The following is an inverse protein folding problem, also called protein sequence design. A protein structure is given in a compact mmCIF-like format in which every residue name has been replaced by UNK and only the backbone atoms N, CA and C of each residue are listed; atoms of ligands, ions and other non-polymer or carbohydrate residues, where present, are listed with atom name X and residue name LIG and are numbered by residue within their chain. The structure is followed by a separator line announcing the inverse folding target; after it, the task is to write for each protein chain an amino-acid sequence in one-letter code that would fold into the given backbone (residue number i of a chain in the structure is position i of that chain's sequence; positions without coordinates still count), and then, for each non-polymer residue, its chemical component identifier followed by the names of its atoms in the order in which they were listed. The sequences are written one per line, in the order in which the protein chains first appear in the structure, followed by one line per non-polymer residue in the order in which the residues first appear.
data_IF_135485647384
#
_entry.id   IF_135485647384
#
_cell.length_a   1.000
_cell.length_b   1.000
_cell.length_c   1.000
_cell.angle_alpha   90.00
_cell.angle_beta   90.00
_cell.angle_gamma   90.00
#
_symmetry.space_group_name_H-M   'P 1'
#
loop_
_entity.id
_entity.type
_entity.pdbx_description
1 polymer ?
#
# COMPACT_ATOMS: atom_id res chain seq x y z
N UNK A 1 -3.12 -11.26 19.57
CA UNK A 1 -1.99 -11.92 19.06
C UNK A 1 -2.22 -13.22 20.41
N UNK A 2 -2.04 -12.57 21.41
CA UNK A 2 -2.49 -13.59 22.85
C UNK A 2 -3.24 -15.16 23.07
N UNK A 3 -4.35 -14.81 22.19
CA UNK A 3 -4.94 -16.37 21.62
C UNK A 3 -4.44 -17.26 20.43
N UNK A 4 -3.15 -16.97 20.01
CA UNK A 4 -2.25 -18.06 19.31
C UNK A 4 -2.64 -17.60 17.77
N UNK A 5 -4.17 -17.21 17.51
CA UNK A 5 -4.67 -16.30 16.08
C UNK A 5 -3.66 -15.83 15.02
N UNK A 6 -3.39 -14.86 15.79
CA UNK A 6 -2.63 -13.86 14.80
C UNK A 6 -0.97 -14.87 14.35
N UNK A 7 -0.26 -15.32 14.98
CA UNK A 7 0.66 -16.13 15.13
C UNK A 7 0.37 -17.00 13.38
N UNK A 8 -0.70 -17.83 13.66
CA UNK A 8 -1.31 -18.17 12.40
C UNK A 8 -1.20 -17.67 11.15
N UNK A 9 -1.53 -16.38 11.44
CA UNK A 9 -1.59 -15.57 10.03
C UNK A 9 -0.45 -14.94 9.57
N UNK A 10 0.70 -14.78 10.24
CA UNK A 10 2.22 -15.07 10.06
C UNK A 10 2.82 -16.37 9.45
N UNK A 11 2.16 -17.36 9.81
CA UNK A 11 2.27 -18.85 9.44
C UNK A 11 1.88 -19.04 8.17
N UNK A 12 0.54 -17.96 7.67
CA UNK A 12 0.16 -18.61 6.42
C UNK A 12 1.16 -17.69 5.43
N UNK A 13 1.64 -16.56 5.83
CA UNK A 13 2.22 -15.89 4.90
C UNK A 13 3.88 -16.59 4.72
N UNK A 14 4.50 -16.78 5.83
CA UNK A 14 5.82 -17.89 5.60
C UNK A 14 6.03 -18.62 5.00
N UNK A 15 4.81 -19.98 4.68
CA UNK A 15 4.85 -20.75 3.99
C UNK A 15 5.09 -20.43 2.11
N UNK A 16 5.92 -21.48 1.77
CA UNK A 16 6.54 -20.87 0.60
C UNK A 16 5.69 -20.87 -0.34
N UNK A 17 5.24 -22.01 -0.92
CA UNK A 17 4.43 -22.17 -1.75
C UNK A 17 3.35 -21.05 -2.29
N UNK A 18 2.81 -20.71 -0.59
CA UNK A 18 1.85 -19.91 -0.58
C UNK A 18 2.34 -18.05 -0.75
N UNK A 19 3.59 -18.19 -0.20
CA UNK A 19 4.77 -16.45 -0.57
C UNK A 19 4.92 -16.27 -2.20
N UNK A 20 5.14 -17.21 -2.72
CA UNK A 20 5.66 -17.51 -4.48
C UNK A 20 4.74 -17.27 -4.95
N UNK A 21 3.13 -17.38 -4.44
CA UNK A 21 1.88 -17.62 -5.28
C UNK A 21 1.54 -16.37 -4.76
N UNK A 22 1.24 -15.40 -3.56
CA UNK A 22 0.95 -14.51 -2.98
C UNK A 22 2.06 -12.61 -3.76
N UNK A 23 3.46 -13.03 -4.40
CA UNK A 23 3.86 -12.34 -4.91
C UNK A 23 4.72 -12.14 -6.00
N UNK A 24 5.22 -11.39 -6.71
CA UNK A 24 5.38 -11.40 -8.07
C UNK A 24 4.93 -11.84 -9.25
N UNK A 25 3.73 -12.07 -9.05
CA UNK A 25 2.51 -13.17 -9.85
C UNK A 25 1.29 -11.79 -9.88
N UNK A 26 0.63 -12.58 -11.36
CA UNK A 26 -0.86 -12.08 -11.36
C UNK A 26 -1.47 -11.94 -10.54
N UNK A 27 -1.39 -12.59 -9.04
CA UNK A 27 -2.27 -13.24 -8.36
C UNK A 27 -2.07 -12.21 -6.38
N UNK A 28 -1.18 -11.22 -7.07
CA UNK A 28 -0.72 -10.53 -5.93
C UNK A 28 -1.91 -9.42 -5.32
N UNK A 29 -2.71 -8.56 -5.42
CA UNK A 29 -3.49 -8.72 -5.14
C UNK A 29 -4.88 -8.76 -4.55
N UNK A 30 -5.01 -9.78 -5.01
CA UNK A 30 -6.19 -10.88 -4.69
C UNK A 30 -5.92 -11.80 -3.60
N UNK A 31 -4.50 -12.32 -3.50
CA UNK A 31 -4.36 -13.01 -2.78
C UNK A 31 -4.27 -12.64 -0.82
N UNK A 32 -3.87 -10.95 -1.48
CA UNK A 32 -3.46 -10.46 0.35
C UNK A 32 -5.02 -9.96 0.32
N UNK A 33 -6.17 -10.00 -0.45
CA UNK A 33 -7.15 -9.31 -0.21
C UNK A 33 -8.04 -10.70 0.56
N UNK A 34 -7.60 -12.00 0.14
CA UNK A 34 -8.72 -13.07 0.69
C UNK A 34 -7.52 -13.20 1.97
N UNK A 35 -6.86 -13.16 2.38
CA UNK A 35 -5.52 -12.79 3.46
C UNK A 35 -6.49 -11.80 4.63
N UNK A 36 -6.80 -10.07 3.91
CA UNK A 36 -6.91 -9.63 4.51
C UNK A 36 -8.59 -9.71 5.16
N UNK A 37 -9.54 -9.76 4.39
CA UNK A 37 -11.02 -10.71 4.62
C UNK A 37 -10.75 -12.00 6.25
N UNK A 38 -10.07 -12.69 5.93
CA UNK A 38 -9.96 -13.83 7.12
C UNK A 38 -9.64 -12.80 7.90
N UNK A 39 -8.15 -11.95 8.04
CA UNK A 39 -7.94 -11.32 9.34
C UNK A 39 -8.82 -10.86 10.42
N UNK A 40 -9.83 -9.76 9.11
CA UNK A 40 -10.47 -9.06 10.13
C UNK A 40 -11.94 -9.70 10.61
N UNK A 41 -11.89 -11.03 9.54
CA UNK A 41 -13.30 -12.06 10.05
C UNK A 41 -12.67 -12.26 11.45
N UNK A 42 -11.23 -12.68 11.77
CA UNK A 42 -10.93 -13.39 12.96
C UNK A 42 -11.32 -12.29 14.03
N UNK A 43 -10.71 -10.65 13.28
CA UNK A 43 -10.68 -9.90 14.41
C UNK A 43 -12.52 -9.23 14.97
N UNK A 44 -12.89 -9.78 13.97
CA UNK A 44 -14.33 -9.41 14.13
C UNK A 44 -15.19 -10.34 15.35
N UNK A 45 -14.23 -11.52 15.01
CA UNK A 45 -14.65 -13.22 16.30
C UNK A 45 -14.20 -13.11 17.62
N UNK A 46 -13.63 -11.61 18.04
CA UNK A 46 -13.44 -11.88 19.41
C UNK A 46 -14.11 -10.69 20.53
N UNK A 47 -15.56 -11.11 20.19
CA UNK A 47 -16.50 -10.53 20.78
C UNK A 47 -17.52 -9.96 20.29
N UNK A 48 -18.70 -9.36 20.57
CA UNK A 48 -19.44 -8.59 20.21
C UNK A 48 -18.97 -7.07 20.24
N UNK A 49 -18.12 -6.88 21.07
CA UNK A 49 -17.52 -5.61 20.93
C UNK A 49 -16.91 -5.32 19.50
N UNK A 50 -16.17 -6.05 18.96
CA UNK A 50 -15.41 -5.73 17.55
C UNK A 50 -16.64 -6.37 16.36
N UNK A 51 -17.41 -7.09 16.18
CA UNK A 51 -18.39 -7.80 15.53
C UNK A 51 -18.45 -6.49 14.27
N UNK A 52 -18.51 -5.27 14.43
CA UNK A 52 -18.73 -4.71 13.69
C UNK A 52 -17.40 -3.90 12.85
N UNK A 53 -16.14 -4.19 13.87
CA UNK A 53 -14.94 -3.98 13.13
C UNK A 53 -14.62 -4.10 11.85
N UNK A 54 -14.16 -2.82 11.09
CA UNK A 54 -13.42 -3.01 9.65
C UNK A 54 -12.36 -2.41 9.87
N UNK A 55 -10.88 -3.32 9.11
CA UNK A 55 -9.86 -2.96 9.22
C UNK A 55 -9.52 -1.78 8.75
N UNK A 56 -8.63 -0.55 9.28
CA UNK A 56 -8.15 0.62 8.55
C UNK A 56 -7.43 0.40 7.51
N UNK A 57 -7.09 1.44 6.78
CA UNK A 57 -5.77 1.52 5.65
C UNK A 57 -4.95 2.36 6.16
N UNK A 58 -4.28 2.42 5.58
CA UNK A 58 -2.83 3.76 6.35
C UNK A 58 -2.73 4.68 4.71
N UNK A 59 -3.23 5.75 5.21
CA UNK A 59 -3.14 7.03 4.07
C UNK A 59 -2.07 7.31 3.89
N UNK A 60 -1.14 6.92 3.97
CA UNK A 60 0.46 7.57 3.25
C UNK A 60 0.41 8.50 2.39
N UNK A 61 -0.43 8.52 1.50
CA UNK A 61 -0.82 9.95 0.74
C UNK A 61 -1.03 11.09 1.19
N UNK A 62 -1.73 10.91 2.04
CA UNK A 62 -1.91 12.21 2.93
C UNK A 62 -1.22 12.48 4.15
N UNK A 63 -0.23 11.42 4.80
CA UNK A 63 0.59 11.76 5.52
C UNK A 63 1.96 12.22 4.54
N UNK A 64 2.01 12.02 3.74
CA UNK A 64 3.40 12.27 2.70
C UNK A 64 3.28 14.21 2.28
N UNK A 65 1.58 14.04 1.83
CA UNK A 65 1.44 15.40 1.55
C UNK A 65 1.47 16.42 3.29
N UNK A 66 1.23 15.86 4.37
CA UNK A 66 1.72 16.47 5.28
C UNK A 66 3.15 16.89 5.91
N UNK A 67 3.87 16.11 5.16
CA UNK A 67 5.70 16.38 5.07
C UNK A 67 5.82 17.76 4.12
N UNK A 68 5.21 17.12 2.87
CA UNK A 68 5.23 18.17 1.83
C UNK A 68 5.41 19.61 2.39
N UNK A 69 4.32 19.75 3.37
CA UNK A 69 3.89 20.92 3.88
C UNK A 69 4.58 21.29 5.69
N UNK A 70 5.86 20.85 5.62
CA UNK A 70 6.98 20.76 6.54
C UNK A 70 6.33 20.80 8.07
N UNK A 71 4.96 20.11 8.45
CA UNK A 71 4.17 20.04 9.33
C UNK A 71 5.07 18.61 9.98
N UNK A 72 5.60 17.59 9.57
CA UNK A 72 6.31 16.61 10.22
C UNK A 72 7.66 16.09 9.33
N UNK A 73 8.73 15.35 9.31
CA UNK A 73 10.13 14.93 9.08
C UNK A 73 10.21 13.55 9.02
N UNK A 74 9.20 12.76 9.75
CA UNK A 74 9.17 11.11 9.32
C UNK A 74 8.13 10.27 9.22
N UNK A 75 8.07 9.17 8.95
CA UNK A 75 7.27 8.04 8.99
C UNK A 75 6.41 8.21 10.56
N UNK A 76 7.28 8.19 11.89
CA UNK A 76 6.36 8.57 12.76
C UNK A 76 5.51 9.91 13.75
N UNK A 77 6.37 11.31 13.22
CA UNK A 77 5.95 12.21 13.17
C UNK A 77 4.70 12.33 12.15
N UNK A 78 4.68 12.12 11.13
CA UNK A 78 3.66 12.16 10.22
C UNK A 78 2.29 11.20 9.72
N UNK A 79 2.37 10.14 10.61
CA UNK A 79 1.57 9.10 10.55
C UNK A 79 1.29 8.63 12.47
N UNK A 80 -0.38 9.12 12.19
CA UNK A 80 -0.68 8.82 13.78
C UNK A 80 -0.63 7.08 14.21
N UNK A 81 -1.23 6.53 13.68
CA UNK A 81 -1.16 4.79 13.17
C UNK A 81 -0.04 4.62 13.35
N UNK A 82 1.18 4.92 13.28
CA UNK A 82 2.37 4.02 13.63
C UNK A 82 2.92 4.33 14.86
N UNK A 83 2.44 5.29 15.70
CA UNK A 83 2.49 5.37 17.30
C UNK A 83 1.25 4.84 17.72
N UNK A 84 -0.16 4.95 17.73
CA UNK A 84 -0.88 4.17 17.56
C UNK A 84 -0.66 2.71 18.04
N UNK A 85 -0.04 2.30 16.78
CA UNK A 85 0.62 1.09 17.27
C UNK A 85 1.99 0.75 17.98
N UNK A 86 2.64 1.48 18.93
CA UNK A 86 3.12 1.52 19.55
C UNK A 86 4.95 1.90 19.20
N UNK A 87 4.64 2.93 17.96
CA UNK A 87 5.92 3.34 17.41
C UNK A 87 7.27 2.48 17.56
N UNK A 88 7.87 3.11 17.15
CA UNK A 88 9.54 2.57 16.76
C UNK A 88 10.43 2.55 18.14
N UNK A 89 10.55 3.20 19.06
CA UNK A 89 11.44 4.10 20.30
C UNK A 89 11.83 3.24 21.40
N UNK A 90 10.36 2.73 21.89
CA UNK A 90 10.27 2.13 23.34
C UNK A 90 10.59 0.48 23.49
N UNK A 91 11.72 0.63 24.13
CA UNK A 91 12.15 -0.85 23.95
C UNK A 91 13.61 -1.51 23.96
N UNK A 92 14.10 -2.27 23.91
CA UNK A 92 15.68 -2.74 23.69
C UNK A 92 15.80 -3.12 22.75
N UNK A 93 17.32 -3.09 22.34
CA UNK A 93 17.86 -4.27 21.34
C UNK A 93 17.56 -5.35 20.91
N UNK A 94 16.83 -5.93 19.82
CA UNK A 94 16.70 -7.37 19.87
C UNK A 94 17.73 -8.32 20.10
N UNK A 95 18.65 -8.50 19.61
CA UNK A 95 20.04 -9.12 19.64
C UNK A 95 19.92 -10.47 18.80
N UNK A 96 20.21 -11.23 19.70
CA UNK A 96 19.65 -12.45 18.96
C UNK A 96 18.66 -13.64 18.90
N UNK A 97 17.80 -12.84 19.41
CA UNK A 97 15.80 -13.33 19.85
C UNK A 97 15.77 -13.65 18.30
N UNK A 98 15.26 -14.92 18.77
CA UNK A 98 14.99 -15.71 16.99
C UNK A 98 13.00 -15.24 16.91
N UNK A 99 12.76 -14.79 15.88
CA UNK A 99 11.51 -14.40 15.39
C UNK A 99 11.23 -15.34 13.78
N UNK A 100 10.15 -16.66 13.97
CA UNK A 100 9.83 -17.17 13.35
C UNK A 100 11.42 -17.29 12.03
N UNK A 101 12.12 -17.85 12.90
CA UNK A 101 13.56 -18.23 12.32
C UNK A 101 14.29 -17.26 11.52
N UNK A 102 14.44 -15.79 11.96
CA UNK A 102 15.16 -14.42 11.89
C UNK A 102 15.29 -13.99 12.76
N UNK A 103 16.46 -13.24 12.57
CA UNK A 103 16.79 -12.25 13.83
C UNK A 103 17.23 -11.02 13.19
N UNK A 104 16.86 -9.90 14.56
CA UNK A 104 16.98 -8.54 14.02
C UNK A 104 17.46 -7.50 14.90
N UNK A 105 18.69 -7.85 15.19
CA UNK A 105 20.39 -7.79 16.29
C UNK A 105 19.92 -5.85 16.77
N UNK A 106 19.98 -5.45 15.72
CA UNK A 106 20.14 -3.63 15.73
C UNK A 106 18.83 -3.05 15.55
N UNK A 107 17.35 -3.83 15.41
CA UNK A 107 16.62 -3.31 15.76
C UNK A 107 16.25 -3.11 17.27
N UNK A 108 14.98 -1.97 17.33
CA UNK A 108 14.69 -1.80 18.52
C UNK A 108 13.52 -2.77 18.76
N UNK A 109 13.39 -3.71 19.84
CA UNK A 109 12.56 -4.56 20.00
C UNK A 109 11.08 -3.70 20.73
N UNK A 110 10.70 -3.33 20.58
CA UNK A 110 9.26 -2.34 20.60
C UNK A 110 8.30 -3.27 21.67
N UNK A 111 7.89 -2.17 22.62
CA UNK A 111 7.37 -3.50 23.98
C UNK A 111 5.61 -1.99 24.31
N UNK A 112 5.98 -1.20 23.43
CA UNK A 112 4.10 -0.29 23.56
C UNK A 112 3.42 -1.59 22.56
N UNK A 113 2.46 -1.42 23.05
CA UNK A 113 1.09 -2.22 22.62
C UNK A 113 0.97 -1.67 21.46
N UNK A 114 0.20 -2.82 20.29
CA UNK A 114 0.16 -4.16 20.36
C UNK A 114 1.16 -4.93 20.71
N UNK A 115 2.64 -3.92 20.15
CA UNK A 115 3.52 -4.98 19.73
C UNK A 115 3.77 -5.86 21.21
N UNK A 116 3.78 -5.25 22.34
CA UNK A 116 4.30 -5.95 23.40
C UNK A 116 3.03 -7.33 23.97
N UNK A 117 2.32 -7.59 22.96
CA UNK A 117 1.67 -9.01 23.03
C UNK A 117 1.79 -9.99 21.75
N UNK A 118 3.20 -9.57 21.50
CA UNK A 118 3.93 -10.53 20.43
C UNK A 118 4.39 -11.94 20.59
N UNK A 119 4.05 -12.58 20.18
CA UNK A 119 4.50 -14.29 20.90
C UNK A 119 5.04 -15.12 18.95
N UNK A 120 5.66 -15.89 18.71
CA UNK A 120 6.39 -16.43 17.91
C UNK A 120 5.23 -17.87 17.86
N UNK A 121 5.51 -18.32 18.97
CA UNK A 121 4.70 -19.70 18.69
C UNK A 121 3.37 -19.64 19.23
N UNK A 122 2.11 -20.04 18.67
CA UNK A 122 0.48 -20.08 18.96
C UNK A 122 0.38 -20.76 20.08
N UNK A 123 -0.52 -20.01 21.27
CA UNK A 123 -0.59 -20.36 22.33
C UNK A 123 0.61 -20.46 23.37
N UNK A 124 1.93 -20.81 23.04
CA UNK A 124 2.56 -20.25 23.80
C UNK A 124 2.10 -19.39 25.24
N UNK A 125 2.91 -19.71 26.63
CA UNK A 125 2.73 -18.70 27.60
C UNK A 125 3.74 -17.73 27.77
N UNK A 126 5.56 -18.51 26.86
CA UNK A 126 6.49 -17.58 26.52
C UNK A 126 6.89 -17.38 25.56
N UNK A 127 6.57 -15.82 25.42
CA UNK A 127 6.30 -14.64 24.46
C UNK A 127 7.44 -13.90 24.42
N UNK A 128 8.03 -13.07 23.44
CA UNK A 128 9.20 -12.09 22.97
C UNK A 128 8.73 -10.83 23.31
N UNK A 129 7.77 -10.84 23.18
CA UNK A 129 6.65 -9.45 24.19
C UNK A 129 7.25 -7.71 23.58
N UNK A 130 7.73 -8.19 22.40
CA UNK A 130 7.92 -6.89 21.42
C UNK A 130 7.93 -7.43 20.06
N UNK A 131 7.97 -6.52 19.15
CA UNK A 131 8.01 -6.56 17.70
C UNK A 131 9.13 -5.60 17.22
N UNK A 132 10.80 -6.11 16.65
CA UNK A 132 11.66 -5.49 16.19
C UNK A 132 11.15 -4.74 14.95
N UNK A 133 11.39 -3.46 15.02
CA UNK A 133 11.21 -2.38 14.04
C UNK A 133 12.66 -1.72 13.91
N UNK A 134 12.22 -0.62 12.31
CA UNK A 134 13.21 0.07 12.06
C UNK A 134 12.70 1.23 12.85
N UNK A 135 13.96 2.14 12.82
CA UNK A 135 13.52 3.65 13.37
C UNK A 135 12.77 4.55 12.53
N UNK A 136 11.66 4.57 12.68
CA UNK A 136 10.53 5.12 12.24
C UNK A 136 10.18 6.93 12.67
N UNK A 137 10.20 6.39 13.91
CA UNK A 137 11.20 8.46 14.53
C UNK A 137 11.99 9.36 13.69
N UNK A 138 12.76 8.40 13.08
CA UNK A 138 14.24 9.17 12.02
C UNK A 138 14.28 9.16 10.84
N UNK A 139 13.22 8.34 10.45
CA UNK A 139 13.22 7.95 9.03
C UNK A 139 11.82 8.56 8.20
N UNK A 140 12.65 9.39 7.50
CA UNK A 140 11.20 10.27 6.59
C UNK A 140 10.65 9.07 5.67
N UNK A 141 9.46 10.07 5.35
CA UNK A 141 8.21 9.38 4.37
C UNK A 141 9.26 9.75 2.95
N UNK A 142 8.32 8.68 1.76
CA UNK A 142 9.55 8.22 0.92
C UNK A 142 8.42 8.94 -0.96
N UNK A 143 9.20 9.54 -1.85
CA UNK A 143 8.24 10.08 -3.02
C UNK A 143 7.39 8.52 -3.48
N UNK A 144 7.83 7.45 -2.81
CA UNK A 144 7.03 6.30 -3.64
C UNK A 144 5.16 6.50 -2.73
N UNK A 145 5.61 6.86 -1.75
CA UNK A 145 4.18 7.26 -0.83
C UNK A 145 3.58 8.64 -1.67
N UNK A 146 3.62 9.20 -2.47
CA UNK A 146 3.16 10.43 -3.22
C UNK A 146 2.24 10.17 -4.15
N UNK A 147 1.54 11.10 -4.01
CA UNK A 147 -0.16 11.41 -5.08
C UNK A 147 0.14 11.43 -6.11
N UNK A 148 1.22 12.06 -6.86
CA UNK A 148 1.45 11.51 -8.38
C UNK A 148 2.40 10.39 -8.72
N UNK A 149 2.83 9.51 -7.63
CA UNK A 149 3.03 8.40 -7.61
C UNK A 149 2.31 7.46 -7.82
N UNK A 150 1.63 7.47 -6.53
CA UNK A 150 0.19 6.37 -6.57
C UNK A 150 -0.83 6.73 -7.71
N UNK A 151 -0.77 7.59 -7.91
CA UNK A 151 -1.80 8.09 -9.34
C UNK A 151 -1.41 7.60 -10.75
N UNK A 152 -0.11 7.35 -10.29
CA UNK A 152 1.34 6.83 -12.15
C UNK A 152 0.69 5.04 -11.98
N UNK A 153 0.99 4.89 -10.62
CA UNK A 153 0.82 3.08 -10.51
C UNK A 153 -0.41 2.94 -10.71
N UNK A 154 -1.46 3.04 -10.18
CA UNK A 154 -3.13 2.81 -10.37
C UNK A 154 -3.33 3.16 -11.76
N UNK A 155 -3.30 3.98 -12.28
CA UNK A 155 -4.01 4.72 -13.23
C UNK A 155 -4.04 5.00 -14.85
N UNK A 156 -2.17 4.44 -14.97
CA UNK A 156 -1.26 4.78 -15.91
C UNK A 156 -1.83 3.37 -16.64
N UNK A 157 -2.24 2.51 -16.36
CA UNK A 157 -2.35 0.89 -17.05
C UNK A 157 -3.92 0.15 -17.47
N UNK A 158 -3.96 -0.12 -18.28
CA UNK A 158 -5.38 -1.02 -18.68
C UNK A 158 -5.32 -2.18 -18.55
N UNK A 159 -4.84 -2.69 -17.82
CA UNK A 159 -4.64 -4.18 -17.36
C UNK A 159 -4.12 -4.51 -15.74
N UNK A 160 -5.70 -5.39 -15.28
CA UNK A 160 -5.09 -5.48 -14.16
C UNK A 160 -3.20 -5.85 -13.49
N UNK A 161 -2.77 -7.17 -14.60
CA UNK A 161 -1.83 -7.41 -14.55
C UNK A 161 -0.75 -6.52 -14.33
N UNK A 162 -0.87 -5.45 -14.97
CA UNK A 162 0.32 -4.30 -15.20
C UNK A 162 -0.01 -3.50 -13.83
N UNK A 163 -0.82 -3.03 -13.73
CA UNK A 163 -1.23 -2.67 -12.08
C UNK A 163 -0.83 -2.84 -11.30
N UNK A 164 -1.12 -4.23 -11.05
CA UNK A 164 -0.58 -5.39 -10.02
C UNK A 164 1.21 -5.45 -9.90
N UNK A 165 1.52 -5.61 -11.17
CA UNK A 165 2.89 -4.88 -10.95
C UNK A 165 3.45 -3.90 -10.42
N UNK A 166 2.63 -2.94 -11.16
CA UNK A 166 3.32 -1.70 -10.62
C UNK A 166 2.75 -0.90 -9.14
N UNK A 167 2.12 -1.96 -8.71
CA UNK A 167 1.47 -1.30 -7.48
C UNK A 167 2.47 -1.82 -6.10
N UNK A 168 2.70 -3.43 -6.68
CA UNK A 168 3.48 -4.65 -6.32
C UNK A 168 5.06 -4.05 -5.68
N UNK A 169 5.44 -3.31 -6.98
CA UNK A 169 6.97 -2.38 -6.87
C UNK A 169 6.80 -1.53 -6.17
N UNK A 170 5.49 -0.35 -6.06
CA UNK A 170 5.88 0.80 -5.75
C UNK A 170 4.41 1.40 -5.61
N UNK A 171 3.85 1.29 -4.25
CA UNK A 171 4.24 1.61 -3.13
C UNK A 171 4.91 -0.03 -2.64
N UNK A 172 4.19 -0.58 -2.97
CA UNK A 172 4.46 -2.02 -1.69
C UNK A 172 5.83 -2.12 -1.35
N UNK A 173 6.52 -2.59 -2.36
CA UNK A 173 8.09 -3.43 -1.24
C UNK A 173 8.75 -1.80 -0.77
N UNK A 174 8.29 -0.92 -1.55
CA UNK A 174 8.88 0.51 -0.72
C UNK A 174 9.00 0.56 0.40
N UNK A 175 7.29 0.47 0.74
CA UNK A 175 6.93 0.69 1.67
C UNK A 175 7.33 -0.28 2.87
N UNK A 176 7.43 -1.99 2.42
CA UNK A 176 8.48 -2.75 3.41
C UNK A 176 9.73 -2.72 3.93
N UNK A 177 10.69 -1.85 2.38
CA UNK A 177 12.22 -1.89 2.26
C UNK A 177 12.01 -0.64 3.65
N UNK A 178 11.28 0.17 3.53
CA UNK A 178 11.33 1.47 4.27
C UNK A 178 10.99 1.34 5.88
N UNK A 179 9.97 0.40 6.08
CA UNK A 179 9.59 0.42 7.21
C UNK A 179 11.10 -0.72 8.51
N UNK A 180 11.51 -1.52 7.20
CA UNK A 180 12.66 -2.35 7.73
C UNK A 180 12.57 -3.62 8.72
N UNK A 181 13.18 -3.97 9.44
CA UNK A 181 13.35 -5.24 10.36
C UNK A 181 12.37 -6.26 9.71
N UNK A 182 11.22 -6.96 10.54
CA UNK A 182 10.33 -7.55 9.72
C UNK A 182 9.46 -7.46 8.64
N UNK A 183 9.52 -5.54 8.60
CA UNK A 183 8.59 -5.58 7.55
C UNK A 183 9.39 -5.73 6.16
N UNK A 184 10.80 -5.60 6.35
CA UNK A 184 11.55 -5.86 5.45
C UNK A 184 12.05 -7.42 4.70
N UNK A 185 11.15 -8.14 5.27
CA UNK A 185 11.41 -9.37 5.10
C UNK A 185 9.69 -10.15 4.36
N UNK A 186 10.30 -10.96 3.22
CA UNK A 186 8.81 -11.24 2.20
C UNK A 186 7.91 -12.12 3.02
N UNK A 187 8.36 -12.85 4.24
CA UNK A 187 8.05 -14.22 4.64
C UNK A 187 7.37 -13.90 6.13
N UNK A 188 8.08 -13.08 6.86
CA UNK A 188 6.93 -12.83 8.17
C UNK A 188 7.08 -10.90 8.52
N UNK A 189 6.77 -10.39 6.98
CA UNK A 189 6.32 -8.79 7.59
C UNK A 189 5.04 -8.62 8.20
N UNK A 190 3.62 -9.66 8.15
CA UNK A 190 2.53 -9.77 8.89
C UNK A 190 2.95 -10.11 10.58
N UNK A 191 4.33 -10.09 10.54
CA UNK A 191 4.55 -10.31 12.62
C UNK A 191 4.34 -9.03 13.18
N UNK A 192 4.62 -7.46 11.93
CA UNK A 192 4.60 -6.03 12.39
C UNK A 192 2.53 -5.65 12.60
N UNK A 193 1.65 -5.46 13.37
CA UNK A 193 0.33 -5.36 12.99
C UNK A 193 0.02 -4.11 11.93
N UNK A 194 1.33 -3.25 11.54
CA UNK A 194 1.49 -1.84 10.63
C UNK A 194 0.92 -2.91 9.45
N UNK A 195 1.68 -4.17 8.78
CA UNK A 195 1.83 -5.04 7.51
C UNK A 195 -0.14 -4.99 7.25
N UNK A 196 -1.10 -4.84 8.43
CA UNK A 196 -2.51 -5.03 7.96
C UNK A 196 -2.94 -4.10 7.32
N UNK A 197 -2.62 -2.73 8.02
CA UNK A 197 -2.92 -1.30 7.69
C UNK A 197 -2.08 -0.92 6.47
N UNK A 198 -0.81 -1.54 6.03
CA UNK A 198 -0.46 -0.79 4.57
C UNK A 198 -1.06 -1.87 3.26
N UNK A 199 -1.24 -3.36 3.68
CA UNK A 199 -1.74 -4.21 2.81
C UNK A 199 -3.52 -3.74 2.61
N UNK A 200 -4.35 -3.21 3.50
CA UNK A 200 -5.32 -2.40 3.49
C UNK A 200 -5.31 -1.44 2.70
N UNK A 201 -4.49 -0.53 2.14
CA UNK A 201 -4.21 0.95 1.42
C UNK A 201 -3.94 -0.70 0.49
N UNK A 202 -2.79 -0.92 -0.24
CA UNK A 202 -2.55 -2.15 -1.15
C UNK A 202 -4.07 -2.41 -2.06
N UNK A 203 -5.14 -2.46 -1.16
CA UNK A 203 -6.63 -3.58 -1.49
C UNK A 203 -7.05 -2.39 -2.08
N UNK A 204 -7.38 -0.90 -1.54
CA UNK A 204 -7.30 0.06 -1.80
C UNK A 204 -7.50 0.67 -2.81
N UNK A 205 -6.13 0.51 -3.45
CA UNK A 205 -5.78 0.88 -4.92
C UNK A 205 -6.59 -0.09 -5.85
N UNK A 206 -6.58 -1.09 -5.36
CA UNK A 206 -7.07 -2.39 -6.32
C UNK A 206 -8.51 -1.96 -6.39
N UNK A 207 -9.15 -1.54 -5.53
CA UNK A 207 -10.20 -1.14 -5.36
C UNK A 207 -10.65 0.23 -6.33
N UNK A 208 -9.78 1.13 -6.17
CA UNK A 208 -9.50 1.78 -7.36
C UNK A 208 -9.65 1.78 -8.78
N UNK A 209 -8.37 1.22 -8.93
CA UNK A 209 -8.41 0.48 -10.39
C UNK A 209 -9.85 0.00 -10.50
N UNK A 210 -10.44 -1.55 -10.30
CA UNK A 210 -11.65 -1.87 -10.45
C UNK A 210 -12.64 -0.55 -10.79
N UNK A 211 -12.89 0.29 -10.25
CA UNK A 211 -13.84 1.10 -9.97
C UNK A 211 -13.21 1.99 -11.11
N UNK A 212 -12.12 2.66 -11.44
CA UNK A 212 -11.94 3.62 -13.01
C UNK A 212 -12.09 2.65 -14.18
N UNK A 213 -11.49 1.41 -14.23
CA UNK A 213 -11.55 0.48 -14.73
C UNK A 213 -12.28 -0.60 -15.60
N UNK A 214 -12.72 -1.13 -14.59
CA UNK A 214 -13.90 -2.05 -14.69
C UNK A 214 -15.54 -1.21 -14.95
N UNK A 215 -15.28 -0.59 -13.74
CA UNK A 215 -16.41 -0.24 -13.18
C UNK A 215 -17.57 0.57 -14.20
N UNK A 216 -16.23 1.19 -14.64
CA UNK A 216 -16.90 2.89 -15.53
C UNK A 216 -17.43 2.13 -16.64
N UNK A 217 -16.72 1.33 -17.22
CA UNK A 217 -17.10 0.82 -18.14
C UNK A 217 -18.13 -0.08 -18.47
N UNK A 218 -19.06 -0.38 -17.64
CA UNK A 218 -20.60 -0.89 -17.58
C UNK A 218 -20.11 -1.98 -16.57
N UNK A 219 -21.17 -3.00 -16.20
CA UNK A 219 -21.56 -3.79 -15.61
C UNK A 219 -21.46 -5.03 -16.34
N UNK A 220 -20.05 -6.38 -16.20
CA UNK A 220 -19.61 -7.41 -16.77
C UNK A 220 -21.04 -8.61 -16.12
N UNK A 221 -21.11 -9.43 -17.27
CA UNK A 221 -21.51 -11.06 -16.68
C UNK A 221 -20.36 -11.42 -15.94
N UNK A 222 -20.90 -12.61 -15.18
CA UNK A 222 -19.98 -13.83 -14.83
C UNK A 222 -19.18 -14.37 -15.93
N UNK A 223 -19.54 -14.33 -16.94
CA UNK A 223 -18.87 -15.03 -18.17
C UNK A 223 -17.74 -14.14 -18.50
N UNK A 224 -17.95 -12.57 -18.51
CA UNK A 224 -16.96 -12.20 -19.03
C UNK A 224 -15.85 -11.58 -17.93
N UNK A 225 -16.78 -11.38 -16.88
CA UNK A 225 -15.46 -11.17 -15.72
C UNK A 225 -14.12 -12.24 -16.07
N UNK A 226 -14.83 -13.16 -16.31
CA UNK A 226 -13.65 -14.23 -16.42
C UNK A 226 -13.02 -14.26 -18.07
N UNK A 227 -13.28 -13.09 -18.83
CA UNK A 227 -12.15 -13.38 -19.53
C UNK A 227 -11.61 -11.60 -19.74
N UNK A 228 -12.21 -10.58 -19.35
CA UNK A 228 -11.86 -9.14 -19.45
C UNK A 228 -10.77 -9.20 -18.72
N UNK A 229 -9.57 -9.17 -19.15
CA UNK A 229 -8.29 -8.33 -18.93
C UNK A 229 -8.26 -7.14 -17.42
N UNK A 230 -9.05 -6.44 -17.53
CA UNK A 230 -9.13 -5.34 -16.43
C UNK A 230 -9.65 -6.45 -15.34
N UNK A 231 -10.24 -7.17 -15.43
CA UNK A 231 -10.78 -7.91 -14.21
C UNK A 231 -10.03 -9.00 -13.57
N UNK A 232 -9.09 -9.64 -14.54
CA UNK A 232 -8.05 -10.92 -14.08
C UNK A 232 -7.39 -11.27 -15.12
N UNK A 233 -6.03 -11.20 -15.35
CA UNK A 233 -5.34 -11.89 -16.61
C UNK A 233 -4.38 -12.62 -15.64
N UNK A 234 -4.58 -14.20 -16.41
CA UNK A 234 -3.67 -15.32 -15.61
C UNK A 234 -2.41 -14.95 -15.82
N UNK A 235 -1.05 -16.22 -15.41
CA UNK A 235 0.33 -15.38 -15.68
C UNK A 235 0.87 -17.50 -14.69
N UNK A 236 2.27 -17.30 -15.76
CA UNK A 236 2.87 -18.50 -14.65
C UNK A 236 3.14 -18.59 -13.24
N UNK A 237 3.23 -18.82 -12.18
CA UNK A 237 4.08 -18.35 -10.74
C UNK A 237 4.93 -18.73 -10.59
N UNK A 238 6.23 -18.59 -9.66
CA UNK A 238 7.28 -18.96 -9.46
C UNK A 238 6.88 -20.57 -9.06
N UNK A 239 5.72 -20.98 -8.74
CA UNK A 239 5.98 -22.42 -8.28
C UNK A 239 6.07 -23.11 -9.83
N UNK A 240 5.85 -22.50 -11.32
CA UNK A 240 5.71 -23.13 -12.27
C UNK A 240 4.52 -23.45 -12.56
N UNK A 241 3.68 -23.13 -12.12
CA UNK A 241 2.06 -23.45 -11.84
C UNK A 241 1.52 -22.40 -12.87
N UNK A 242 0.18 -22.77 -13.94
CA UNK A 242 -0.23 -21.63 -14.83
C UNK A 242 -1.54 -21.39 -14.25
N UNK A 243 -1.76 -20.10 -13.91
CA UNK A 243 -3.17 -19.87 -12.53
C UNK A 243 -3.93 -18.84 -13.61
N UNK A 244 -5.02 -19.10 -13.77
CA UNK A 244 -6.16 -18.71 -14.28
C UNK A 244 -7.41 -18.18 -13.43
N UNK A 245 -8.15 -17.58 -14.23
CA UNK A 245 -9.25 -16.82 -13.14
C UNK A 245 -10.01 -17.75 -12.40
N UNK A 246 -10.52 -19.14 -12.37
CA UNK A 246 -11.10 -19.96 -12.10
C UNK A 246 -10.40 -20.91 -11.09
N UNK A 247 -8.76 -20.86 -11.66
CA UNK A 247 -8.13 -21.52 -10.26
C UNK A 247 -8.17 -21.02 -8.91
N UNK A 248 -7.84 -21.80 -7.78
CA UNK A 248 -8.09 -21.95 -6.59
C UNK A 248 -7.23 -21.04 -6.11
N UNK A 249 -7.37 -20.74 -5.83
CA UNK A 249 -6.16 -19.77 -4.77
C UNK A 249 -5.68 -20.62 -3.28
N UNK A 250 -4.07 -20.55 -3.64
CA UNK A 250 -3.35 -21.42 -2.59
C UNK A 250 -3.49 -21.21 -1.49
N UNK A 251 -3.56 -20.93 0.07
CA UNK A 251 -3.61 -20.13 1.26
C UNK A 251 -2.95 -21.27 2.32
N UNK A 252 -1.88 -21.43 3.00
CA UNK A 252 -1.21 -22.67 3.37
C UNK A 252 -0.38 -22.71 4.47
N UNK A 253 -0.66 -23.14 5.45
CA UNK A 253 0.77 -22.77 6.82
C UNK A 253 1.41 -24.24 7.52
N UNK A 254 1.98 -24.45 7.43
CA UNK A 254 2.86 -25.32 8.51
C UNK A 254 2.69 -25.42 9.94
N UNK A 255 2.27 -26.45 10.38
CA UNK A 255 1.67 -26.96 11.76
C UNK A 255 2.50 -27.96 12.21
N UNK A 256 3.06 -27.89 13.35
CA UNK A 256 3.99 -28.86 13.38
C UNK A 256 4.52 -30.21 12.95
N UNK A 257 5.34 -29.04 11.27
CA UNK A 257 5.93 -29.75 10.76
C UNK A 257 5.06 -30.48 9.45
N UNK A 258 4.00 -30.47 9.66
CA UNK A 258 2.61 -30.53 8.40
C UNK A 258 2.02 -29.14 7.90
N UNK A 259 2.65 -29.16 6.33
CA UNK A 259 1.53 -28.60 5.24
C UNK A 259 0.55 -29.18 5.29
N UNK A 260 -0.42 -27.36 5.74
CA UNK A 260 -1.99 -28.15 5.29
C UNK A 260 -2.49 -26.81 4.78
N UNK A 261 -3.71 -27.06 4.07
CA UNK A 261 -4.72 -26.30 3.92
C UNK A 261 -5.11 -25.05 5.17
N UNK A 262 -5.35 -23.64 5.16
CA UNK A 262 -5.90 -22.57 5.74
C UNK A 262 -7.35 -23.02 6.63
N UNK A 263 -8.30 -23.59 5.57
CA UNK A 263 -9.46 -24.09 5.96
C UNK A 263 -9.10 -25.24 7.13
N UNK A 264 -8.41 -25.66 7.07
CA UNK A 264 -8.41 -27.26 7.63
C UNK A 264 -7.90 -26.76 9.03
N UNK A 265 -6.96 -25.49 9.62
CA UNK A 265 -6.53 -25.65 10.69
C UNK A 265 -7.70 -25.25 11.43
N UNK A 266 -7.98 -25.71 12.66
CA UNK A 266 -8.67 -26.01 13.74
C UNK A 266 -8.77 -24.20 14.19
N UNK A 267 -8.00 -24.05 14.66
CA UNK A 267 -7.40 -21.87 15.48
C UNK A 267 -8.18 -21.08 14.07
N UNK A 268 -7.71 -21.20 12.63
CA UNK A 268 -8.08 -20.24 11.99
C UNK A 268 -9.00 -20.14 10.52
N UNK A 269 -9.25 -21.76 10.57
CA UNK A 269 -9.41 -22.42 9.11
C UNK A 269 -10.82 -21.47 9.04
N UNK A 270 -11.85 -21.34 9.95
CA UNK A 270 -13.24 -20.97 10.04
C UNK A 270 -13.32 -19.49 9.68
N UNK A 271 -12.16 -18.73 9.77
CA UNK A 271 -12.58 -17.38 8.96
C UNK A 271 -12.14 -16.84 7.58
N UNK A 272 -11.92 -18.19 6.83
CA UNK A 272 -12.07 -18.37 5.20
C UNK A 272 -12.99 -18.74 4.84
N UNK A 273 -13.76 -19.44 5.71
CA UNK A 273 -15.12 -20.32 5.30
C UNK A 273 -15.89 -19.17 4.54
N UNK A 274 -16.86 -19.41 3.18
CA UNK A 274 -17.67 -18.65 2.72
C UNK A 274 -17.02 -17.56 1.93
N UNK A 275 -15.43 -17.35 2.16
CA UNK A 275 -14.27 -16.66 1.23
C UNK A 275 -14.51 -16.93 -0.39
N UNK A 276 -14.75 -16.68 -1.75
CA UNK A 276 -14.51 -17.23 -2.32
C UNK A 276 -12.89 -17.45 -2.36
N UNK A 277 -12.89 -18.48 -3.62
CA UNK A 277 -11.79 -19.30 -4.05
C UNK A 277 -11.05 -18.81 -5.18
N UNK A 278 -11.60 -18.47 -6.45
CA UNK A 278 -11.61 -17.97 -7.56
C UNK A 278 -11.25 -16.62 -7.39
N UNK A 279 -9.81 -16.67 -8.50
CA UNK A 279 -9.54 -15.01 -8.39
C UNK A 279 -10.44 -13.84 -8.76
N UNK A 280 -10.78 -14.34 -9.89
CA UNK A 280 -11.70 -13.12 -10.50
C UNK A 280 -13.26 -12.90 -9.37
N UNK A 281 -13.42 -13.87 -8.73
CA UNK A 281 -14.43 -13.30 -7.74
C UNK A 281 -14.17 -12.41 -6.13
N UNK A 282 -12.30 -12.71 -6.36
CA UNK A 282 -11.86 -10.98 -5.19
C UNK A 282 -11.64 -9.77 -5.80
N UNK A 283 -12.45 -9.58 -7.10
CA UNK A 283 -12.07 -8.46 -8.03
C UNK A 283 -13.08 -7.06 -7.45
N UNK A 284 -14.36 -7.16 -6.97
CA UNK A 284 -14.96 -5.69 -6.54
C UNK A 284 -14.99 -6.60 -4.63
N UNK A 285 -14.51 -5.39 -4.13
CA UNK A 285 -14.82 -5.67 -2.70
C UNK A 285 -16.39 -5.41 -2.37
N UNK A 286 -16.95 -5.10 -2.96
CA UNK A 286 -18.65 -4.83 -2.56
C UNK A 286 -19.43 -6.41 -2.60
N UNK A 287 -19.04 -7.15 -3.83
CA UNK A 287 -19.38 -8.26 -3.77
C UNK A 287 -18.58 -9.40 -2.43
N UNK A 288 -17.92 -8.58 -1.77
CA UNK A 288 -17.05 -9.45 -0.63
C UNK A 288 -17.72 -8.75 0.41
N UNK A 289 -19.02 -8.04 0.38
CA UNK A 289 -19.43 -7.31 1.64
C UNK A 289 -18.52 -6.07 2.45
N UNK A 290 -17.48 -5.56 1.73
CA UNK A 290 -17.01 -4.48 2.40
C UNK A 290 -16.69 -3.16 1.15
N UNK A 291 -16.94 -1.69 1.48
CA UNK A 291 -16.75 -0.92 0.53
C UNK A 291 -15.63 0.35 1.49
N UNK A 292 -14.71 1.21 0.89
CA UNK A 292 -14.33 1.82 1.40
C UNK A 292 -14.41 3.64 1.74
N UNK A 293 -14.10 3.85 2.87
CA UNK A 293 -14.25 5.43 2.62
C UNK A 293 -13.16 6.09 2.42
N UNK A 294 -13.12 6.93 1.65
CA UNK A 294 -12.05 7.24 1.00
C UNK A 294 -11.99 8.95 1.66
N UNK A 295 -10.77 9.31 2.20
CA UNK A 295 -10.00 10.73 2.77
C UNK A 295 -9.73 11.24 1.58
N UNK A 296 -10.02 12.74 1.43
CA UNK A 296 -8.60 13.61 1.13
C UNK A 296 -7.95 13.26 -0.37
N UNK A 297 -6.97 12.72 -0.84
CA UNK A 297 -6.13 13.10 -1.83
C UNK A 297 -7.03 11.79 -2.84
N UNK A 298 -7.06 10.81 -2.05
CA UNK A 298 -7.24 9.57 -2.51
C UNK A 298 -8.22 9.13 -3.28
N UNK A 299 -9.63 10.05 -2.40
CA UNK A 299 -11.24 10.22 -3.02
C UNK A 299 -10.83 10.90 -4.16
N UNK A 300 -9.87 11.50 -4.60
CA UNK A 300 -9.78 12.33 -6.20
C UNK A 300 -9.20 11.36 -7.49
N UNK A 301 -9.07 10.31 -7.41
CA UNK A 301 -8.46 8.96 -7.74
C UNK A 301 -9.87 8.32 -8.19
N UNK A 302 -11.04 8.38 -7.46
CA UNK A 302 -11.95 7.77 -8.20
C UNK A 302 -12.76 8.46 -9.38
N UNK A 303 -12.61 7.68 -10.45
CA UNK A 303 -12.41 8.27 -11.64
C UNK A 303 -13.93 8.71 -12.28
N UNK A 304 -14.68 9.01 -11.67
CA UNK A 304 -16.38 9.86 -11.46
C UNK A 304 -15.48 11.57 -11.30
N UNK A 305 -14.89 11.79 -10.88
CA UNK A 305 -14.30 13.15 -10.73
C UNK A 305 -13.74 14.36 -12.25
N UNK A 306 -13.71 13.45 -12.96
CA UNK A 306 -13.49 14.03 -14.68
C UNK A 306 -14.25 15.01 -15.05
N UNK A 307 -14.81 16.04 -14.43
CA UNK A 307 -15.22 17.25 -14.58
C UNK A 307 -14.47 18.53 -14.23
N UNK A 308 -13.98 19.51 -14.99
CA UNK A 308 -13.77 20.68 -14.13
C UNK A 308 -14.16 20.94 -13.03
N UNK A 309 -15.45 21.12 -12.45
CA UNK A 309 -16.60 21.90 -11.39
C UNK A 309 -16.70 20.66 -10.14
N UNK A 310 -15.46 19.94 -9.93
CA UNK A 310 -15.59 18.69 -8.97
C UNK A 310 -15.84 19.26 -7.57
N UNK A 311 -15.78 20.43 -6.88
CA UNK A 311 -15.93 20.81 -5.57
C UNK A 311 -17.66 21.04 -5.56
N UNK A 312 -17.93 21.53 -6.14
CA UNK A 312 -19.79 21.14 -6.15
C UNK A 312 -20.70 20.04 -6.07
N UNK A 313 -19.83 19.17 -7.20
CA UNK A 313 -20.74 17.67 -7.79
C UNK A 313 -20.70 16.71 -6.07
N UNK A 314 -18.99 16.94 -5.55
CA UNK A 314 -19.00 16.03 -3.89
C UNK A 314 -19.84 16.25 -3.52
N UNK A 315 -20.21 17.74 -3.06
CA UNK A 315 -20.77 17.95 -1.77
C UNK A 315 -22.78 17.05 -2.19
N UNK A 316 -22.76 17.07 -3.58
CA UNK A 316 -24.19 16.55 -4.42
C UNK A 316 -24.28 14.81 -4.09
N UNK A 317 -22.92 14.17 -4.28
CA UNK A 317 -22.66 12.70 -3.93
C UNK A 317 -23.33 12.86 -2.64
N UNK A 318 -22.43 12.96 -1.53
CA UNK A 318 -22.80 12.64 -0.29
C UNK A 318 -24.21 12.73 0.22
N UNK A 319 -25.25 13.54 -0.48
CA UNK A 319 -26.01 12.93 -0.63
C UNK A 319 -27.29 12.10 -0.85
N UNK A 320 -27.03 11.80 -1.71
CA UNK A 320 -27.49 10.52 -2.73
C UNK A 320 -27.21 9.29 -1.94
N UNK A 321 -25.87 9.12 -1.60
CA UNK A 321 -25.29 7.86 -0.50
C UNK A 321 -26.10 7.59 0.53
N UNK A 322 -26.77 8.72 1.36
CA UNK A 322 -27.38 8.99 2.59
C UNK A 322 -29.18 8.17 2.31
N UNK A 323 -29.16 7.86 1.38
CA UNK A 323 -30.73 7.08 0.92
C UNK A 323 -30.79 6.18 -0.46
N UNK A 324 -29.09 5.65 0.09
CA UNK A 324 -28.82 3.84 -0.90
C UNK A 324 -28.98 2.96 0.34
N UNK A 325 -29.85 1.76 -0.79
CA UNK A 325 -29.48 0.24 0.08
C UNK A 325 -28.19 -0.50 -0.64
N UNK A 326 -27.82 0.27 -1.81
CA UNK A 326 -26.51 -0.31 -2.11
C UNK A 326 -25.09 -0.03 -0.89
N UNK A 327 -24.10 -1.24 -1.09
CA UNK A 327 -23.17 -0.42 -0.16
C UNK A 327 -21.98 -0.32 -1.27
N UNK A 328 -21.44 0.91 -1.32
CA UNK A 328 -21.28 1.56 -1.97
C UNK A 328 -20.01 2.50 -1.33
N UNK A 329 -18.64 3.09 -2.15
CA UNK A 329 -17.46 3.87 -1.61
C UNK A 329 -18.34 5.33 -1.14
N UNK A 330 -17.10 5.51 -0.01
CA UNK A 330 -17.78 6.72 0.41
C UNK A 330 -16.41 7.84 0.11
N UNK A 331 -16.94 9.14 -0.47
CA UNK A 331 -15.99 9.86 -0.67
C UNK A 331 -16.13 11.05 -0.03
N UNK A 332 -15.19 11.42 0.56
CA UNK A 332 -14.88 12.91 1.60
C UNK A 332 -14.53 14.31 0.40
N UNK A 333 -14.96 15.30 0.92
CA UNK A 333 -14.33 16.27 0.03
C UNK A 333 -12.84 16.49 0.62
N UNK A 334 -12.05 17.50 -0.27
CA UNK A 334 -10.52 17.61 0.24
C UNK A 334 -10.72 19.33 0.85
N UNK A 335 -10.61 18.94 2.59
CA UNK A 335 -11.04 19.99 3.52
C UNK A 335 -9.48 20.47 3.74
N UNK A 336 -8.41 19.45 3.52
CA UNK A 336 -7.06 20.02 4.22
C UNK A 336 -6.20 20.96 3.16
N UNK A 337 -5.31 22.21 3.84
CA UNK A 337 -4.62 23.76 3.10
C UNK A 337 -3.64 22.40 1.91
N UNK A 338 -3.18 21.29 2.94
CA UNK A 338 -2.01 20.65 2.45
C UNK A 338 -2.32 19.96 0.94
N UNK A 339 -3.59 19.17 0.98
CA UNK A 339 -4.07 18.77 -0.29
C UNK A 339 -4.65 19.60 -1.18
N UNK A 340 -5.40 20.42 -0.89
CA UNK A 340 -5.47 21.70 -1.72
C UNK A 340 -4.29 22.00 -2.70
N UNK A 341 -2.72 22.37 -1.82
CA UNK A 341 -1.34 23.23 -1.93
C UNK A 341 -0.96 22.18 -2.92
N UNK A 342 -1.51 20.80 -2.83
CA UNK A 342 -0.64 19.42 -3.95
C UNK A 342 -1.53 19.61 -5.27
N UNK A 343 -2.79 19.37 -5.12
CA UNK A 343 -3.83 19.48 -6.14
C UNK A 343 -3.58 21.09 -6.94
N UNK A 344 -3.27 22.19 -6.35
CA UNK A 344 -2.77 23.23 -7.13
C UNK A 344 -1.46 23.14 -8.16
N UNK A 345 -0.59 22.62 -7.13
CA UNK A 345 0.89 22.38 -7.73
C UNK A 345 0.45 21.34 -8.47
N UNK A 346 0.05 20.48 -8.76
CA UNK A 346 -0.65 19.35 -10.11
C UNK A 346 -0.97 20.39 -10.85
N UNK A 347 -2.12 21.24 -10.98
CA UNK A 347 -3.00 21.93 -11.97
C UNK A 347 -1.83 22.64 -12.59
N UNK A 348 -0.86 23.57 -11.91
CA UNK A 348 -0.23 24.45 -12.38
C UNK A 348 0.70 24.03 -13.25
N UNK A 349 1.03 22.27 -13.13
CA UNK A 349 2.14 22.21 -14.00
C UNK A 349 1.64 21.35 -15.20
N UNK A 350 0.73 21.00 -14.97
CA UNK A 350 -0.79 20.65 -15.88
C UNK A 350 -1.20 21.73 -16.94
N UNK A 351 -1.23 22.83 -16.54
CA UNK A 351 -1.49 24.49 -17.42
C UNK A 351 -0.46 24.21 -17.76
N UNK A 352 1.08 24.71 -17.18
CA UNK A 352 2.21 24.79 -17.94
C UNK A 352 2.65 23.99 -18.74
N UNK A 353 2.58 22.78 -18.69
CA UNK A 353 2.50 21.62 -19.86
C UNK A 353 1.85 21.63 -21.04
N UNK A 354 0.57 22.31 -20.76
CA UNK A 354 -0.52 22.33 -21.87
C UNK A 354 -0.04 23.80 -23.30
N UNK A 355 0.42 24.77 -21.84
CA UNK A 355 0.96 25.68 -23.13
C UNK A 355 2.28 25.30 -23.91
N UNK A 356 3.07 24.36 -23.24
CA UNK A 356 4.67 23.75 -24.04
C UNK A 356 3.87 22.86 -25.18
N UNK A 357 2.56 22.32 -24.94
CA UNK A 357 1.81 21.44 -26.36
C UNK A 357 2.11 19.47 -25.77
N UNK A 358 2.40 19.68 -24.61
CA UNK A 358 2.59 18.43 -23.31
C UNK A 358 0.66 17.53 -23.77
N UNK A 359 0.66 16.62 -23.59
CA UNK A 359 -0.23 15.87 -23.44
C UNK A 359 -0.69 15.49 -22.00
N UNK A 360 -1.53 15.30 -21.48
CA UNK A 360 -1.83 15.41 -20.03
C UNK A 360 -0.95 14.11 -19.60
N UNK A 361 -1.06 12.79 -19.93
CA UNK A 361 -0.06 11.64 -19.95
C UNK A 361 1.46 12.46 -19.31
N UNK A 362 2.10 12.99 -20.45
CA UNK A 362 2.98 13.87 -20.27
C UNK A 362 3.26 14.64 -18.89
N UNK A 363 2.41 15.50 -19.43
CA UNK A 363 2.17 16.43 -18.09
C UNK A 363 2.74 15.86 -17.02
N UNK A 364 1.82 14.85 -16.34
CA UNK A 364 1.47 13.68 -14.98
C UNK A 364 3.05 13.36 -14.99
N UNK A 365 4.28 12.64 -16.07
CA UNK A 365 4.78 12.33 -16.05
C UNK A 365 6.22 13.64 -15.47
N UNK A 366 6.46 14.67 -15.78
CA UNK A 366 6.71 15.94 -15.65
C UNK A 366 6.82 16.31 -13.79
N UNK A 367 5.01 15.91 -13.52
CA UNK A 367 4.98 16.18 -11.92
C UNK A 367 5.96 14.93 -11.15
N UNK A 368 5.61 14.15 -11.86
CA UNK A 368 6.59 12.92 -10.76
C UNK A 368 7.93 13.32 -10.96
N UNK A 369 9.06 13.76 -12.00
CA UNK A 369 10.11 13.91 -11.74
C UNK A 369 9.96 15.38 -10.71
N UNK A 370 9.55 16.27 -10.92
CA UNK A 370 9.13 17.67 -10.02
C UNK A 370 9.08 17.04 -8.67
N UNK A 371 8.40 16.23 -8.28
CA UNK A 371 8.08 15.57 -6.96
C UNK A 371 9.11 15.01 -6.59
N UNK A 372 10.52 14.09 -7.51
CA UNK A 372 11.05 13.54 -7.53
C UNK A 372 12.26 14.35 -6.62
N UNK A 373 12.16 15.51 -7.70
CA UNK A 373 13.04 16.63 -7.11
C UNK A 373 13.14 17.22 -6.16
N UNK A 374 11.90 18.00 -5.60
CA UNK A 374 11.26 18.23 -4.38
C UNK A 374 11.61 16.71 -3.31
N UNK A 375 11.68 16.11 -3.91
CA UNK A 375 11.91 14.66 -2.37
C UNK A 375 13.25 14.82 -1.98
N UNK A 376 14.02 14.99 -3.31
CA UNK A 376 15.51 15.06 -3.07
C UNK A 376 15.89 16.00 -2.71
N UNK A 377 15.34 17.14 -3.08
CA UNK A 377 16.17 18.48 -2.39
C UNK A 377 15.88 19.34 -1.27
N UNK A 378 14.43 19.03 -1.74
CA UNK A 378 13.46 20.21 -0.30
C UNK A 378 13.34 19.45 0.58
N UNK A 379 12.77 18.12 0.68
CA UNK A 379 12.23 17.27 2.10
C UNK A 379 13.18 16.68 2.64
N UNK A 380 12.72 16.01 4.09
CA UNK A 380 13.41 15.10 4.94
C UNK A 380 14.18 13.85 3.73
N UNK A 381 15.21 13.46 4.00
CA UNK A 381 15.40 11.85 3.57
C UNK A 381 15.82 12.52 1.94
N UNK A 382 16.45 11.02 1.38
CA UNK A 382 16.82 11.31 -0.43
C UNK A 382 15.95 10.22 -0.93
N UNK A 383 16.03 10.32 -2.17
CA UNK A 383 15.79 9.05 -2.87
C UNK A 383 16.74 8.57 -3.34
N UNK A 384 16.65 7.17 -2.31
CA UNK A 384 17.58 5.91 -2.35
C UNK A 384 17.07 4.42 -3.19
N UNK A 385 18.10 4.11 -3.87
CA UNK A 385 17.88 2.46 -4.38
C UNK A 385 17.68 1.23 -3.21
N UNK A 386 16.87 0.63 -3.61
CA UNK A 386 17.06 -0.60 -2.32
C UNK A 386 18.67 -1.12 -2.24
N UNK A 387 18.70 -1.09 -0.88
CA UNK A 387 19.62 -1.78 -0.34
C UNK A 387 20.08 -3.41 -1.17
N UNK A 388 21.46 -4.02 -1.35
CA UNK A 388 21.36 -5.05 -1.72
C UNK A 388 21.29 -6.15 -1.34
N UNK A 389 21.04 -6.20 0.23
CA UNK A 389 20.32 -7.14 0.92
C UNK A 389 19.10 -7.18 0.96
N UNK A 390 17.82 -5.92 0.73
CA UNK A 390 16.62 -5.80 0.53
C UNK A 390 16.59 -6.60 -0.85
N UNK A 391 17.22 -6.30 -1.90
CA UNK A 391 17.28 -7.10 -3.61
C UNK A 391 17.32 -8.39 -3.48
N UNK A 392 18.34 -8.97 -2.39
CA UNK A 392 18.57 -10.37 -2.58
C UNK A 392 17.40 -10.98 -1.81
N UNK A 393 16.93 -10.13 -0.75
CA UNK A 393 15.54 -10.51 -0.02
C UNK A 393 14.43 -11.11 -0.73
N UNK A 394 14.16 -9.67 -2.03
CA UNK A 394 13.16 -9.76 -2.53
C UNK A 394 13.03 -10.20 -3.49
N UNK A 395 13.72 -10.27 -4.18
CA UNK A 395 14.50 -11.31 -5.67
C UNK A 395 14.02 -9.99 -6.64
N UNK A 396 14.56 -8.69 -6.29
CA UNK A 396 14.59 -7.44 -7.10
C UNK A 396 15.65 -7.70 -7.92
N UNK A 397 15.23 -7.23 -9.13
CA UNK A 397 16.75 -7.53 -9.98
C UNK A 397 16.40 -5.97 -10.68
N UNK A 398 17.41 -4.69 -11.05
CA UNK A 398 17.92 -3.82 -11.69
C UNK A 398 17.69 -2.88 -10.23
N UNK A 399 17.51 -1.40 -11.06
CA UNK A 399 17.62 -0.33 -9.97
C UNK A 399 16.05 -0.07 -9.72
N UNK A 400 15.62 0.52 -8.38
CA UNK A 400 14.02 1.04 -8.16
C UNK A 400 14.19 1.72 -8.84
N UNK A 401 12.83 1.82 -9.10
CA UNK A 401 11.98 2.73 -10.58
C UNK A 401 12.32 4.39 -10.21
N UNK A 402 12.38 4.56 -8.56
CA UNK A 402 11.94 6.30 -8.30
C UNK A 402 13.52 6.56 -8.67
N UNK A 403 14.62 5.62 -7.88
CA UNK A 403 15.70 6.07 -8.00
C UNK A 403 16.36 6.23 -10.03
N UNK A 404 15.74 5.19 -9.96
CA UNK A 404 16.21 5.16 -12.27
C UNK A 404 15.95 6.82 -12.93
N UNK A 405 14.48 7.21 -12.03
CA UNK A 405 14.06 8.41 -12.41
C UNK A 405 14.76 9.39 -12.32
N UNK A 406 15.68 9.28 -10.87
CA UNK A 406 16.07 10.55 -10.30
C UNK A 406 17.79 10.51 -11.03
N UNK A 407 18.11 9.51 -11.13
CA UNK A 407 19.45 9.16 -12.17
C UNK A 407 19.17 10.07 -13.31
N UNK A 408 17.96 9.55 -14.39
CA UNK A 408 17.92 9.78 -15.35
C UNK A 408 17.66 11.05 -15.22
N UNK A 409 16.97 11.90 -14.48
CA UNK A 409 16.62 13.42 -14.31
C UNK A 409 18.45 14.11 -14.38
N UNK A 410 19.09 13.61 -13.19
CA UNK A 410 20.07 14.39 -12.76
C UNK A 410 21.95 13.95 -14.34
N UNK A 411 21.54 13.15 -14.67
CA UNK A 411 22.24 12.35 -15.93
C UNK A 411 21.93 13.62 -17.29
N UNK A 412 20.36 14.17 -17.17
CA UNK A 412 20.31 14.70 -18.31
C UNK A 412 20.27 13.91 -19.60
N UNK A 413 19.85 12.74 -19.32
CA UNK A 413 18.57 11.75 -19.83
C UNK A 413 17.16 11.89 -20.35
N UNK A 414 16.52 12.06 -18.85
CA UNK A 414 15.36 12.65 -18.82
C UNK A 414 15.06 13.88 -18.17
N UNK A 415 15.38 14.86 -18.42
CA UNK A 415 14.81 16.32 -18.05
C UNK A 415 13.89 16.47 -18.03
N UNK A 416 13.41 17.17 -16.80
CA UNK A 416 12.41 18.09 -16.74
C UNK A 416 11.96 19.02 -18.04
N UNK A 417 10.84 18.76 -18.26
CA UNK A 417 10.27 20.12 -19.59
C UNK A 417 9.63 20.87 -19.35
N UNK A 418 9.36 20.88 -18.66
CA UNK A 418 8.32 22.16 -17.87
C UNK A 418 9.17 23.28 -17.53
N UNK A 419 8.57 24.17 -18.68
CA UNK A 419 9.17 25.60 -18.28
C UNK A 419 9.46 26.39 -16.97
N UNK A 420 10.26 26.87 -16.34
CA UNK A 420 9.94 27.82 -14.78
C UNK A 420 9.84 26.27 -13.78
N UNK A 421 10.25 25.53 -13.94
CA UNK A 421 9.91 24.29 -13.27
C UNK A 421 10.02 25.04 -11.67
N UNK A 422 11.24 25.01 -11.13
CA UNK A 422 11.84 25.36 -10.46
C UNK A 422 10.96 26.53 -9.26
N UNK A 423 10.40 27.58 -10.51
CA UNK A 423 9.54 28.34 -9.85
C UNK A 423 8.55 28.19 -9.45
N UNK A 424 7.85 27.12 -9.86
CA UNK A 424 6.30 26.19 -9.58
C UNK A 424 6.95 26.13 -8.11
N UNK A 425 8.06 25.30 -8.42
CA UNK A 425 7.69 24.42 -6.90
C UNK A 425 8.44 25.54 -5.80
N UNK A 426 8.89 26.79 -6.02
CA UNK A 426 9.19 27.33 -4.93
C UNK A 426 7.86 28.00 -4.36
N UNK A 427 6.93 28.46 -5.60
CA UNK A 427 5.88 28.81 -5.33
C UNK A 427 4.91 28.22 -4.41
N UNK A 428 4.71 26.58 -4.30
CA UNK A 428 3.89 25.75 -3.86
C UNK A 428 4.92 24.83 -2.16
N UNK A 429 5.93 25.11 -2.37
CA UNK A 429 6.55 24.48 -1.52
C UNK A 429 7.69 25.23 -0.49
N UNK A 430 7.18 26.32 0.23
CA UNK A 430 8.06 26.85 0.93
C UNK A 430 9.73 27.76 0.20
N UNK A 431 9.46 28.04 -0.83
CA UNK A 431 10.30 28.65 -1.53
C UNK A 431 11.55 27.72 -2.22
N UNK A 432 11.25 26.83 -2.45
CA UNK A 432 12.20 25.32 -2.34
C UNK A 432 12.22 24.99 -4.21
N UNK A 433 13.19 25.27 -4.55
CA UNK A 433 13.58 25.62 -6.39
C UNK A 433 13.52 23.75 -6.55
N UNK A 434 13.81 23.02 -5.75
CA UNK A 434 14.17 21.65 -6.08
C UNK A 434 15.58 21.07 -7.01
N UNK A 435 16.20 22.26 -7.23
CA UNK A 435 17.60 22.12 -7.75
C UNK A 435 18.61 22.20 -7.39
N UNK A 436 18.48 22.53 -6.12
CA UNK A 436 19.48 22.13 -5.16
C UNK A 436 19.24 22.11 -4.00
N UNK A 437 20.12 20.94 -3.29
CA UNK A 437 19.76 20.77 -1.92
C UNK A 437 19.69 21.66 -0.77
N UNK A 438 18.81 21.86 -0.31
CA UNK A 438 18.64 22.35 1.00
C UNK A 438 18.98 22.38 2.14
N UNK A 439 19.56 22.26 3.34
CA UNK A 439 19.63 21.89 4.51
C UNK A 439 18.95 22.30 5.68
N UNK A 440 17.71 21.77 5.54
CA UNK A 440 16.05 21.66 6.49
C UNK A 440 16.48 20.51 7.51
#
# INVERSE_FOLDING_TARGET
MDKGMYQKFVLIHQEQMSNREAHHTCVFLFWHRKYLLGFENMLRSLGDRYKCLTLPYWDYVQNYATMGSTRCASIESCSPVTKGLGGSTKGAKSGQKNFYGYTYPNNVCVTNRPASHMCTSPGSGACENCVPRGDWANTAMIYDMSYANIRKQVLSESTILKASKNIETSPHDYVHGTLAGPMGNPLVSPMDPIFFMHHNMIDLLHTIFYHCRVESAGALSDRDQQTDRRVFQGCTTDNSERVGPTSSLRMRLEVAGRVIDVADDPLVGKFFQGLPTQYYKLTDARTLDYAFELNGLLGNFLCSVTSPQSAELLESIATEVANSTTLDHIVHPIVLDENKNVLAFEDAVIAQGQVQGLSLDEAHDEIRKMNIMLQENCLPGSVEDFTPAFKAMWHINGTSPSFALLQAIQSGANPIRIENWQDILAKFFDGCRGDTKQDK
#
